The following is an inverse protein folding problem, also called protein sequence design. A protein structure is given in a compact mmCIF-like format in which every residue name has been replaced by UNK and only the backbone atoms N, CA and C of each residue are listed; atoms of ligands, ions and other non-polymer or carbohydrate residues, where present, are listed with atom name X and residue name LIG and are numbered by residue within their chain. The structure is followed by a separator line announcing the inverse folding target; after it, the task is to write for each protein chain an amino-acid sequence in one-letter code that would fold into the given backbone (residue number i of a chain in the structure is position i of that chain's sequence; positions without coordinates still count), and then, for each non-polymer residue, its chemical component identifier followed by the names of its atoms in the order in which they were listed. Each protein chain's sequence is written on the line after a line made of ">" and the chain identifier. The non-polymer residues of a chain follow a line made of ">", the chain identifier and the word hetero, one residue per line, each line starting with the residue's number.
data_IF_298421695677
#
_entry.id   IF_298421695677
#
_cell.length_a   1.000
_cell.length_b   1.000
_cell.length_c   1.000
_cell.angle_alpha   90.00
_cell.angle_beta   90.00
_cell.angle_gamma   90.00
#
_symmetry.space_group_name_H-M   'P 1'
#
loop_
_entity.id
_entity.type
_entity.pdbx_description
1 polymer ?
2 polymer ?
3 polymer ?
#
# COMPACT_ATOMS: atom_id res chain seq x y z
N UNK A 1 -7.06 -13.19 15.65
CA UNK A 1 -6.20 -12.24 16.33
C UNK A 1 -6.57 -10.79 16.07
N UNK A 2 -5.55 -9.95 15.84
CA UNK A 2 -5.78 -8.52 15.84
C UNK A 2 -6.28 -8.03 14.49
N UNK A 3 -6.75 -6.78 14.49
CA UNK A 3 -7.25 -6.10 13.31
C UNK A 3 -6.91 -4.60 13.39
N UNK A 4 -6.89 -3.97 12.23
CA UNK A 4 -6.49 -2.57 12.15
C UNK A 4 -7.41 -1.83 11.17
N UNK A 5 -7.65 -0.56 11.46
CA UNK A 5 -8.33 0.36 10.54
C UNK A 5 -7.39 1.53 10.22
N UNK A 6 -7.30 1.86 8.93
CA UNK A 6 -6.41 2.93 8.51
C UNK A 6 -7.10 3.78 7.48
N UNK A 7 -6.97 5.09 7.65
CA UNK A 7 -7.28 6.06 6.61
C UNK A 7 -5.96 6.74 6.22
N UNK A 8 -5.66 6.77 4.92
CA UNK A 8 -4.48 7.47 4.41
C UNK A 8 -4.94 8.54 3.42
N UNK A 9 -4.33 9.73 3.50
CA UNK A 9 -4.69 10.84 2.64
C UNK A 9 -3.43 11.55 2.11
N UNK A 10 -3.46 11.86 0.81
CA UNK A 10 -2.42 12.65 0.15
C UNK A 10 -3.03 13.90 -0.47
N UNK A 11 -2.59 15.07 -0.03
CA UNK A 11 -2.77 16.34 -0.75
C UNK A 11 -1.52 16.67 -1.55
N UNK A 12 -1.70 17.14 -2.77
CA UNK A 12 -0.56 17.54 -3.60
C UNK A 12 -0.84 18.88 -4.28
N UNK A 13 0.00 19.86 -4.03
CA UNK A 13 -0.08 21.17 -4.67
C UNK A 13 0.42 21.10 -6.11
N UNK A 14 -0.35 21.67 -7.03
CA UNK A 14 0.10 21.87 -8.40
C UNK A 14 -0.08 23.34 -8.70
N UNK A 15 0.97 24.14 -8.60
CA UNK A 15 0.84 25.57 -8.94
C UNK A 15 0.82 25.74 -10.45
N UNK A 16 -0.04 26.63 -10.90
CA UNK A 16 -0.19 26.88 -12.33
C UNK A 16 -1.04 25.83 -13.01
N UNK A 17 -0.78 24.55 -12.72
CA UNK A 17 -1.66 23.48 -13.17
C UNK A 17 -2.96 23.41 -12.36
N UNK A 18 -3.36 24.49 -11.68
CA UNK A 18 -4.66 24.52 -11.04
C UNK A 18 -4.64 24.54 -9.52
N UNK A 19 -5.14 23.47 -8.90
CA UNK A 19 -5.35 23.42 -7.44
C UNK A 19 -4.98 22.11 -6.77
N UNK A 20 -4.48 22.17 -5.50
CA UNK A 20 -4.19 20.94 -4.74
C UNK A 20 -5.23 19.82 -4.86
N UNK A 21 -4.81 18.73 -5.49
CA UNK A 21 -5.57 17.48 -5.50
C UNK A 21 -5.47 16.78 -4.15
N UNK A 22 -6.56 16.14 -3.74
CA UNK A 22 -6.66 15.48 -2.43
C UNK A 22 -7.31 14.12 -2.61
N UNK A 23 -6.58 13.07 -2.24
CA UNK A 23 -6.98 11.67 -2.39
C UNK A 23 -6.97 11.06 -0.99
N UNK A 24 -8.04 10.33 -0.63
CA UNK A 24 -8.04 9.63 0.65
C UNK A 24 -8.62 8.24 0.48
N UNK A 25 -8.03 7.23 1.16
CA UNK A 25 -8.55 5.87 1.14
C UNK A 25 -8.60 5.32 2.57
N UNK A 26 -9.45 4.31 2.75
CA UNK A 26 -9.58 3.64 4.03
C UNK A 26 -9.36 2.16 3.86
N UNK A 27 -8.80 1.55 4.91
CA UNK A 27 -8.52 0.11 4.93
C UNK A 27 -9.04 -0.47 6.23
N UNK A 28 -9.64 -1.63 6.16
CA UNK A 28 -9.62 -2.56 7.28
C UNK A 28 -8.63 -3.65 6.94
N UNK A 29 -7.70 -3.89 7.86
CA UNK A 29 -6.57 -4.76 7.57
C UNK A 29 -5.99 -4.34 6.23
N UNK A 30 -5.95 -5.27 5.28
CA UNK A 30 -5.38 -5.04 3.96
C UNK A 30 -6.45 -4.98 2.88
N UNK A 31 -7.70 -4.69 3.26
CA UNK A 31 -8.78 -4.57 2.30
C UNK A 31 -9.28 -3.13 2.26
N UNK A 32 -9.17 -2.51 1.10
CA UNK A 32 -9.65 -1.16 0.90
C UNK A 32 -11.18 -1.17 0.90
N UNK A 33 -11.79 -0.19 1.56
CA UNK A 33 -13.23 -0.19 1.69
C UNK A 33 -13.92 1.14 1.38
N UNK A 34 -13.23 2.29 1.40
CA UNK A 34 -13.81 3.58 1.03
C UNK A 34 -12.75 4.42 0.33
N UNK A 35 -13.19 5.46 -0.37
CA UNK A 35 -12.25 6.40 -0.96
C UNK A 35 -12.93 7.76 -1.12
N UNK A 36 -12.10 8.79 -1.38
CA UNK A 36 -12.52 10.15 -1.72
C UNK A 36 -11.44 10.76 -2.61
N UNK A 37 -11.85 11.26 -3.76
CA UNK A 37 -10.96 11.90 -4.72
C UNK A 37 -11.45 13.32 -4.97
N UNK A 38 -10.60 14.31 -4.64
CA UNK A 38 -11.00 15.70 -4.80
C UNK A 38 -11.33 16.05 -6.24
N UNK A 39 -10.83 15.28 -7.21
CA UNK A 39 -11.05 15.55 -8.62
C UNK A 39 -11.99 14.54 -9.26
N UNK A 40 -12.93 14.00 -8.46
CA UNK A 40 -13.77 12.90 -8.92
C UNK A 40 -14.93 13.34 -9.80
N UNK A 41 -15.47 14.55 -9.57
CA UNK A 41 -16.79 14.94 -10.10
C UNK A 41 -17.87 14.01 -9.56
N UNK A 42 -18.04 14.07 -8.24
CA UNK A 42 -19.01 13.27 -7.51
C UNK A 42 -19.05 13.89 -6.13
N UNK A 43 -17.89 14.36 -5.69
CA UNK A 43 -17.64 14.97 -4.40
C UNK A 43 -18.30 14.21 -3.25
N UNK A 44 -18.43 12.89 -3.39
CA UNK A 44 -18.95 12.05 -2.33
C UNK A 44 -17.93 10.98 -1.99
N UNK A 45 -17.77 10.69 -0.70
CA UNK A 45 -17.05 9.51 -0.27
C UNK A 45 -17.67 8.26 -0.89
N UNK A 46 -16.85 7.46 -1.59
CA UNK A 46 -17.35 6.33 -2.38
C UNK A 46 -17.05 4.99 -1.73
N UNK A 47 -17.84 3.95 -2.03
CA UNK A 47 -17.52 2.59 -1.56
C UNK A 47 -16.49 1.89 -2.44
N UNK A 48 -15.74 0.98 -1.82
CA UNK A 48 -14.79 0.18 -2.59
C UNK A 48 -14.79 -1.31 -2.26
N UNK A 49 -15.38 -1.74 -1.15
CA UNK A 49 -15.66 -3.14 -0.90
C UNK A 49 -17.17 -3.38 -0.84
N UNK A 50 -17.62 -4.55 -1.28
CA UNK A 50 -19.07 -4.85 -1.25
C UNK A 50 -19.77 -4.66 0.09
N UNK A 51 -19.11 -4.99 1.21
CA UNK A 51 -19.73 -5.00 2.53
C UNK A 51 -19.86 -3.61 3.16
N UNK A 52 -19.44 -2.55 2.47
CA UNK A 52 -19.68 -1.21 2.97
C UNK A 52 -20.92 -0.59 2.33
N UNK A 53 -21.43 -1.19 1.24
CA UNK A 53 -22.63 -0.67 0.59
C UNK A 53 -23.90 -0.87 1.43
N UNK A 54 -23.93 -1.90 2.27
CA UNK A 54 -25.04 -2.09 3.19
C UNK A 54 -25.27 -0.90 4.12
N UNK A 55 -24.24 -0.07 4.41
CA UNK A 55 -24.46 1.17 5.16
C UNK A 55 -25.39 2.10 4.39
N UNK A 56 -26.29 2.80 5.12
CA UNK A 56 -27.34 3.62 4.53
C UNK A 56 -26.90 4.92 3.97
N UNK A 57 -27.79 5.77 3.45
CA UNK A 57 -27.32 7.05 2.86
C UNK A 57 -26.93 8.11 3.88
N UNK A 58 -27.34 7.97 5.13
CA UNK A 58 -26.90 8.95 6.12
C UNK A 58 -25.42 8.78 6.44
N UNK A 59 -24.92 7.55 6.33
CA UNK A 59 -23.49 7.26 6.44
C UNK A 59 -22.70 8.00 5.37
N UNK A 60 -23.05 7.78 4.09
CA UNK A 60 -22.37 8.47 3.00
C UNK A 60 -22.54 9.98 3.08
N UNK A 61 -23.68 10.45 3.62
CA UNK A 61 -23.87 11.88 3.84
C UNK A 61 -22.91 12.40 4.91
N UNK A 62 -22.70 11.61 5.95
CA UNK A 62 -21.82 12.02 7.04
C UNK A 62 -20.36 12.02 6.61
N UNK A 63 -19.84 10.82 6.26
CA UNK A 63 -18.42 10.66 5.97
C UNK A 63 -17.95 11.64 4.91
N UNK A 64 -18.79 11.90 3.89
CA UNK A 64 -18.47 12.93 2.90
C UNK A 64 -18.29 14.29 3.57
N UNK A 65 -19.02 14.54 4.65
CA UNK A 65 -18.84 15.80 5.36
C UNK A 65 -17.51 15.87 6.07
N UNK A 66 -17.11 14.80 6.74
CA UNK A 66 -15.86 14.84 7.48
C UNK A 66 -14.66 14.96 6.55
N UNK A 67 -14.71 14.28 5.40
CA UNK A 67 -13.54 14.20 4.53
C UNK A 67 -13.47 15.29 3.46
N UNK A 68 -14.58 15.95 3.15
CA UNK A 68 -14.45 17.20 2.40
C UNK A 68 -13.82 18.27 3.30
N UNK A 69 -14.28 18.34 4.55
CA UNK A 69 -13.71 19.19 5.59
C UNK A 69 -12.20 19.13 5.64
N UNK A 70 -11.71 17.97 6.08
CA UNK A 70 -10.27 17.74 6.21
C UNK A 70 -9.50 18.08 4.94
N UNK A 71 -10.08 17.82 3.76
CA UNK A 71 -9.44 18.16 2.50
C UNK A 71 -9.11 19.65 2.42
N UNK A 72 -10.09 20.52 2.72
CA UNK A 72 -9.82 21.96 2.72
C UNK A 72 -8.78 22.34 3.78
N UNK A 73 -8.84 21.71 4.95
CA UNK A 73 -7.88 21.98 6.03
C UNK A 73 -6.44 21.77 5.56
N UNK A 74 -6.14 20.59 5.02
CA UNK A 74 -4.80 20.30 4.55
C UNK A 74 -4.42 21.17 3.36
N UNK A 75 -5.41 21.50 2.51
CA UNK A 75 -5.15 22.38 1.38
C UNK A 75 -4.55 23.69 1.85
N UNK A 76 -5.04 24.21 2.99
CA UNK A 76 -4.40 25.38 3.58
C UNK A 76 -3.06 25.01 4.23
N UNK A 77 -3.02 23.89 4.97
CA UNK A 77 -1.78 23.45 5.61
C UNK A 77 -0.61 23.39 4.64
N UNK A 78 -0.86 22.98 3.39
CA UNK A 78 0.15 23.08 2.35
C UNK A 78 0.75 24.49 2.26
N UNK A 79 -0.09 25.53 2.36
CA UNK A 79 0.41 26.91 2.37
C UNK A 79 1.23 27.19 3.63
N UNK A 80 0.71 26.84 4.83
CA UNK A 80 1.44 27.11 6.07
C UNK A 80 2.83 26.49 6.03
N UNK A 81 2.96 25.32 5.40
CA UNK A 81 4.24 24.63 5.37
C UNK A 81 5.24 25.37 4.49
N UNK A 82 4.85 25.66 3.25
CA UNK A 82 5.64 26.48 2.35
C UNK A 82 6.06 27.81 3.01
N UNK A 83 5.32 28.26 4.02
CA UNK A 83 5.72 29.38 4.87
C UNK A 83 6.83 28.94 5.82
N UNK A 84 6.49 28.07 6.80
CA UNK A 84 7.42 27.64 7.84
C UNK A 84 8.78 27.19 7.28
N UNK A 85 8.83 26.79 6.01
CA UNK A 85 10.03 26.23 5.39
C UNK A 85 10.68 27.15 4.37
N UNK A 86 10.05 28.28 4.05
CA UNK A 86 10.56 29.25 3.07
C UNK A 86 10.79 28.62 1.69
N UNK A 87 9.73 28.06 1.12
CA UNK A 87 9.80 27.48 -0.21
C UNK A 87 9.02 28.31 -1.23
N UNK A 88 9.42 28.18 -2.48
CA UNK A 88 8.84 28.89 -3.61
C UNK A 88 7.45 28.32 -3.99
N UNK A 89 6.63 29.20 -4.56
CA UNK A 89 5.25 28.89 -4.91
C UNK A 89 5.13 28.34 -6.33
N UNK A 90 6.23 27.91 -6.93
CA UNK A 90 6.19 27.24 -8.22
C UNK A 90 6.44 25.75 -8.11
N UNK A 91 6.88 25.25 -6.96
CA UNK A 91 7.14 23.84 -6.81
C UNK A 91 5.94 23.07 -6.30
N UNK A 92 5.93 21.77 -6.58
CA UNK A 92 4.94 20.88 -6.02
C UNK A 92 5.44 20.33 -4.69
N UNK A 93 4.55 20.24 -3.74
CA UNK A 93 4.84 19.67 -2.44
C UNK A 93 3.72 18.71 -2.08
N UNK A 94 4.03 17.74 -1.24
CA UNK A 94 3.10 16.69 -0.87
C UNK A 94 2.78 16.81 0.61
N UNK A 95 1.52 16.67 0.98
CA UNK A 95 1.16 16.49 2.38
C UNK A 95 0.47 15.16 2.55
N UNK A 96 0.97 14.34 3.47
CA UNK A 96 0.44 13.01 3.69
C UNK A 96 0.07 12.86 5.15
N UNK A 97 -1.03 12.16 5.40
CA UNK A 97 -1.41 11.85 6.76
C UNK A 97 -1.97 10.44 6.85
N UNK A 98 -1.67 9.76 7.97
CA UNK A 98 -2.37 8.53 8.34
C UNK A 98 -2.84 8.61 9.78
N UNK A 99 -3.97 7.95 10.03
CA UNK A 99 -4.50 7.75 11.37
C UNK A 99 -5.28 6.44 11.38
N UNK A 100 -5.47 5.89 12.58
CA UNK A 100 -6.24 4.67 12.71
C UNK A 100 -6.06 4.04 14.07
N UNK A 101 -6.49 2.80 14.18
CA UNK A 101 -6.36 2.09 15.45
C UNK A 101 -6.22 0.59 15.19
N UNK A 102 -5.67 -0.09 16.19
CA UNK A 102 -5.46 -1.53 16.21
C UNK A 102 -6.19 -2.10 17.41
N UNK A 103 -6.82 -3.26 17.23
CA UNK A 103 -7.56 -3.87 18.32
C UNK A 103 -7.12 -5.32 18.50
N UNK A 104 -7.37 -5.84 19.70
CA UNK A 104 -7.02 -7.21 20.03
C UNK A 104 -7.99 -8.21 19.44
N UNK A 105 -7.90 -9.43 19.96
CA UNK A 105 -8.81 -10.52 19.60
C UNK A 105 -10.23 -10.31 20.12
N UNK A 106 -10.41 -9.40 21.07
CA UNK A 106 -11.68 -9.15 21.75
C UNK A 106 -12.37 -7.88 21.26
N UNK A 107 -11.71 -7.09 20.41
CA UNK A 107 -12.23 -5.81 20.03
C UNK A 107 -11.87 -4.68 20.97
N UNK A 108 -11.10 -4.95 22.02
CA UNK A 108 -10.60 -3.90 22.87
C UNK A 108 -9.59 -3.03 22.11
N UNK A 109 -9.39 -1.82 22.60
CA UNK A 109 -8.39 -0.94 22.01
C UNK A 109 -6.99 -1.44 22.34
N UNK A 110 -6.07 -1.29 21.38
CA UNK A 110 -4.68 -1.71 21.57
C UNK A 110 -3.69 -0.58 21.31
N UNK A 111 -3.78 0.08 20.16
CA UNK A 111 -2.83 1.14 19.85
C UNK A 111 -3.42 2.04 18.78
N UNK A 112 -3.20 3.35 18.92
CA UNK A 112 -3.71 4.32 17.96
C UNK A 112 -2.63 5.15 17.30
N UNK A 113 -2.94 5.74 16.15
CA UNK A 113 -1.96 6.52 15.42
C UNK A 113 -2.58 7.77 14.81
N UNK A 114 -1.76 8.79 14.66
CA UNK A 114 -2.18 10.07 14.10
C UNK A 114 -0.92 10.82 13.69
N UNK A 115 -0.55 10.74 12.40
CA UNK A 115 0.75 11.23 11.94
C UNK A 115 0.62 11.99 10.62
N UNK A 116 1.60 12.86 10.37
CA UNK A 116 1.68 13.69 9.16
C UNK A 116 3.08 13.61 8.57
N UNK A 117 3.17 13.72 7.24
CA UNK A 117 4.47 13.73 6.57
C UNK A 117 4.46 14.75 5.45
N UNK A 118 5.42 15.66 5.50
CA UNK A 118 5.57 16.69 4.48
C UNK A 118 6.65 16.23 3.50
N UNK A 119 6.29 16.10 2.23
CA UNK A 119 7.27 15.88 1.17
C UNK A 119 8.10 14.62 1.44
N UNK A 120 7.43 13.53 1.82
CA UNK A 120 8.03 12.22 1.94
C UNK A 120 8.65 11.93 3.29
N UNK A 121 8.75 12.92 4.17
CA UNK A 121 9.50 12.80 5.40
C UNK A 121 8.59 13.08 6.59
N UNK A 122 8.78 12.31 7.66
CA UNK A 122 8.21 12.58 8.98
C UNK A 122 8.09 14.08 9.25
N UNK A 123 6.88 14.55 9.58
CA UNK A 123 6.68 15.95 9.98
C UNK A 123 6.26 16.07 11.45
N UNK A 124 5.05 15.63 11.82
CA UNK A 124 4.67 15.51 13.22
C UNK A 124 3.80 14.28 13.39
N UNK A 125 3.83 13.71 14.60
CA UNK A 125 3.06 12.50 14.83
C UNK A 125 2.79 12.36 16.31
N UNK A 126 1.68 11.67 16.59
CA UNK A 126 1.24 11.45 17.94
C UNK A 126 2.00 10.27 18.51
N UNK A 127 2.43 10.40 19.75
CA UNK A 127 3.20 9.39 20.45
C UNK A 127 2.36 8.14 20.71
N UNK A 128 2.95 7.16 21.39
CA UNK A 128 2.18 5.99 21.76
C UNK A 128 1.26 6.27 22.94
N UNK A 129 1.69 7.10 23.89
CA UNK A 129 0.79 7.45 24.99
C UNK A 129 -0.45 8.23 24.53
N UNK A 130 -0.44 8.75 23.31
CA UNK A 130 -1.50 9.62 22.81
C UNK A 130 -1.68 10.87 23.69
N UNK A 131 -0.62 11.26 24.40
CA UNK A 131 -0.53 12.48 25.20
C UNK A 131 0.42 13.52 24.64
N UNK A 132 1.56 13.10 24.08
CA UNK A 132 2.61 14.00 23.64
C UNK A 132 2.83 13.87 22.14
N UNK A 133 3.65 14.76 21.61
CA UNK A 133 3.88 14.86 20.18
C UNK A 133 5.37 14.73 19.86
N UNK A 134 5.65 14.26 18.65
CA UNK A 134 7.01 14.05 18.15
C UNK A 134 7.19 14.85 16.87
N UNK A 135 7.69 16.07 17.01
CA UNK A 135 8.05 16.87 15.85
C UNK A 135 9.41 16.43 15.33
N UNK A 136 9.61 16.57 14.03
CA UNK A 136 10.78 16.04 13.36
C UNK A 136 11.84 17.08 13.03
N UNK A 137 11.50 18.37 13.03
CA UNK A 137 12.47 19.44 12.79
C UNK A 137 11.87 20.74 13.32
N UNK A 138 12.56 21.87 13.05
CA UNK A 138 12.19 23.15 13.65
C UNK A 138 10.80 23.60 13.24
N UNK A 139 10.47 23.48 11.94
CA UNK A 139 9.17 23.92 11.47
C UNK A 139 8.03 23.20 12.19
N UNK A 140 8.19 21.91 12.45
CA UNK A 140 7.14 21.14 13.12
C UNK A 140 7.00 21.44 14.60
N UNK A 141 8.00 22.09 15.22
CA UNK A 141 7.88 22.46 16.64
C UNK A 141 7.00 23.69 16.83
N UNK A 142 7.09 24.64 15.89
CA UNK A 142 6.12 25.73 15.80
C UNK A 142 4.71 25.19 15.83
N UNK A 143 4.47 24.12 15.07
CA UNK A 143 3.22 23.39 15.11
C UNK A 143 3.10 22.51 16.34
N UNK A 144 4.20 21.96 16.84
CA UNK A 144 4.08 21.15 18.05
C UNK A 144 3.59 22.01 19.21
N UNK A 145 4.16 23.21 19.37
CA UNK A 145 3.76 24.13 20.43
C UNK A 145 2.29 24.55 20.29
N UNK A 146 1.89 24.92 19.07
CA UNK A 146 0.49 25.26 18.84
C UNK A 146 -0.45 24.16 19.35
N UNK A 147 -0.14 22.89 19.06
CA UNK A 147 -1.05 21.78 19.33
C UNK A 147 -1.02 21.28 20.77
N UNK A 148 -0.21 21.87 21.65
CA UNK A 148 -0.32 21.54 23.07
C UNK A 148 -1.09 22.59 23.85
N UNK A 149 -1.00 23.85 23.43
CA UNK A 149 -1.86 24.87 24.02
C UNK A 149 -3.31 24.63 23.62
N UNK A 150 -3.54 23.97 22.48
CA UNK A 150 -4.88 23.64 22.02
C UNK A 150 -5.39 22.31 22.56
N UNK A 151 -4.53 21.50 23.16
CA UNK A 151 -4.91 20.17 23.67
C UNK A 151 -5.52 19.31 22.56
N UNK A 152 -4.83 19.29 21.41
CA UNK A 152 -5.32 18.51 20.27
C UNK A 152 -5.14 17.03 20.53
N UNK A 153 -4.11 16.64 21.28
CA UNK A 153 -3.95 15.24 21.64
C UNK A 153 -5.20 14.73 22.36
N UNK A 154 -5.68 15.50 23.34
CA UNK A 154 -6.94 15.17 24.00
C UNK A 154 -8.02 14.82 22.98
N UNK A 155 -8.20 15.69 21.99
CA UNK A 155 -9.21 15.49 20.96
C UNK A 155 -8.98 14.17 20.23
N UNK A 156 -7.84 14.06 19.54
CA UNK A 156 -7.52 12.87 18.75
C UNK A 156 -7.56 11.60 19.60
N UNK A 157 -7.07 11.67 20.84
CA UNK A 157 -7.17 10.53 21.75
C UNK A 157 -8.63 10.09 21.92
N UNK A 158 -9.55 11.05 22.00
CA UNK A 158 -10.95 10.72 22.18
C UNK A 158 -11.51 9.98 20.96
N UNK A 159 -11.16 10.43 19.76
CA UNK A 159 -11.58 9.73 18.55
C UNK A 159 -11.07 8.29 18.53
N UNK A 160 -9.80 8.09 18.89
CA UNK A 160 -9.14 6.81 18.63
C UNK A 160 -9.67 5.71 19.56
N UNK A 161 -9.83 6.00 20.84
CA UNK A 161 -10.30 4.99 21.78
C UNK A 161 -11.80 4.77 21.69
N UNK A 162 -12.51 5.61 20.96
CA UNK A 162 -13.96 5.53 20.87
C UNK A 162 -14.46 5.28 19.46
N UNK A 163 -14.54 6.34 18.65
CA UNK A 163 -15.12 6.21 17.32
C UNK A 163 -14.36 5.19 16.48
N UNK A 164 -13.02 5.28 16.48
CA UNK A 164 -12.20 4.38 15.67
C UNK A 164 -12.42 2.92 16.06
N UNK A 165 -12.41 2.61 17.35
CA UNK A 165 -12.67 1.25 17.77
C UNK A 165 -14.11 0.84 17.46
N UNK A 166 -15.08 1.72 17.76
CA UNK A 166 -16.48 1.39 17.56
C UNK A 166 -16.75 0.96 16.12
N UNK A 167 -16.29 1.76 15.15
CA UNK A 167 -16.66 1.53 13.77
C UNK A 167 -15.98 0.32 13.15
N UNK A 168 -14.70 0.12 13.47
CA UNK A 168 -14.02 -1.09 13.04
C UNK A 168 -14.79 -2.33 13.49
N UNK A 169 -15.10 -2.40 14.79
CA UNK A 169 -15.85 -3.52 15.32
C UNK A 169 -17.12 -3.76 14.52
N UNK A 170 -17.80 -2.67 14.12
CA UNK A 170 -18.98 -2.78 13.27
C UNK A 170 -18.65 -3.41 11.92
N UNK A 171 -17.64 -2.88 11.23
CA UNK A 171 -17.26 -3.44 9.93
C UNK A 171 -16.82 -4.90 10.03
N UNK A 172 -16.27 -5.30 11.19
CA UNK A 172 -15.78 -6.67 11.35
C UNK A 172 -16.89 -7.69 11.38
N UNK A 173 -18.09 -7.26 11.74
CA UNK A 173 -19.30 -8.07 11.66
C UNK A 173 -19.96 -7.94 10.29
N UNK A 174 -19.98 -6.74 9.72
CA UNK A 174 -20.59 -6.56 8.41
C UNK A 174 -19.89 -7.39 7.34
N UNK A 175 -18.57 -7.53 7.45
CA UNK A 175 -17.80 -8.25 6.46
C UNK A 175 -17.07 -9.46 7.00
N UNK A 176 -17.63 -10.10 8.04
CA UNK A 176 -16.95 -11.19 8.74
C UNK A 176 -16.52 -12.30 7.78
N UNK A 177 -17.22 -12.48 6.67
CA UNK A 177 -16.91 -13.57 5.76
C UNK A 177 -15.73 -13.25 4.84
N UNK A 178 -15.47 -11.97 4.62
CA UNK A 178 -14.31 -11.50 3.88
C UNK A 178 -13.15 -11.11 4.80
N UNK A 179 -13.45 -10.45 5.91
CA UNK A 179 -12.41 -9.86 6.75
C UNK A 179 -11.83 -10.81 7.79
N UNK A 180 -12.58 -11.84 8.21
CA UNK A 180 -12.10 -12.75 9.25
C UNK A 180 -11.54 -14.04 8.68
N UNK A 181 -11.48 -14.16 7.37
CA UNK A 181 -10.83 -15.30 6.75
C UNK A 181 -9.33 -15.18 6.92
N UNK A 182 -8.65 -16.33 6.90
CA UNK A 182 -7.23 -16.40 6.62
C UNK A 182 -7.08 -17.44 5.51
N UNK A 183 -6.48 -17.03 4.40
CA UNK A 183 -6.22 -17.96 3.31
C UNK A 183 -4.77 -18.40 3.36
N UNK A 184 -4.48 -19.68 3.46
CA UNK A 184 -3.09 -20.13 3.43
C UNK A 184 -2.51 -20.05 2.02
N UNK A 185 -1.22 -19.81 1.92
CA UNK A 185 -0.56 -19.74 0.61
C UNK A 185 -0.42 -21.11 -0.03
N UNK A 186 -0.92 -21.25 -1.25
CA UNK A 186 -0.43 -22.33 -2.09
C UNK A 186 1.01 -22.04 -2.47
N UNK A 187 1.87 -23.07 -2.41
CA UNK A 187 3.31 -22.86 -2.59
C UNK A 187 3.86 -23.86 -3.59
N UNK A 188 4.71 -23.39 -4.48
CA UNK A 188 5.39 -24.29 -5.40
C UNK A 188 6.84 -23.80 -5.59
N UNK A 189 7.65 -24.61 -6.27
CA UNK A 189 9.03 -24.22 -6.53
C UNK A 189 9.33 -24.26 -8.02
N UNK A 190 10.24 -23.39 -8.47
CA UNK A 190 10.68 -23.35 -9.87
C UNK A 190 12.21 -23.35 -9.96
N UNK A 191 12.72 -23.61 -11.16
CA UNK A 191 14.11 -23.99 -11.30
C UNK A 191 14.61 -23.74 -12.72
N UNK A 192 15.77 -23.05 -12.85
CA UNK A 192 16.24 -22.56 -14.16
C UNK A 192 17.76 -22.37 -14.24
N UNK A 193 18.41 -22.91 -15.27
CA UNK A 193 19.88 -22.78 -15.41
C UNK A 193 20.30 -21.41 -15.96
N UNK A 194 21.12 -20.69 -15.19
CA UNK A 194 21.70 -19.44 -15.68
C UNK A 194 22.91 -19.71 -16.56
N UNK A 195 23.80 -20.59 -16.10
CA UNK A 195 24.93 -21.02 -16.89
C UNK A 195 25.03 -22.53 -16.83
N UNK A 196 26.18 -23.07 -17.23
CA UNK A 196 26.41 -24.51 -17.05
C UNK A 196 26.98 -24.81 -15.69
N UNK A 197 27.09 -23.78 -14.85
CA UNK A 197 27.64 -23.88 -13.52
C UNK A 197 26.66 -23.50 -12.43
N UNK A 198 25.57 -22.82 -12.77
CA UNK A 198 24.67 -22.28 -11.77
C UNK A 198 23.22 -22.43 -12.23
N UNK A 199 22.31 -22.36 -11.26
CA UNK A 199 20.87 -22.38 -11.52
C UNK A 199 20.15 -21.53 -10.48
N UNK A 200 19.01 -20.97 -10.88
CA UNK A 200 18.14 -20.22 -9.96
C UNK A 200 17.08 -21.15 -9.36
N UNK A 201 16.85 -21.01 -8.06
CA UNK A 201 15.74 -21.68 -7.38
C UNK A 201 14.79 -20.61 -6.83
N UNK A 202 13.52 -20.62 -7.29
CA UNK A 202 12.54 -19.59 -6.91
C UNK A 202 11.40 -20.21 -6.11
N UNK A 203 11.22 -19.71 -4.89
CA UNK A 203 10.20 -20.18 -3.98
C UNK A 203 8.98 -19.25 -4.02
N UNK A 204 7.83 -19.76 -4.48
CA UNK A 204 6.64 -18.97 -4.75
C UNK A 204 5.56 -19.20 -3.70
N UNK A 205 4.98 -18.11 -3.19
CA UNK A 205 3.81 -18.19 -2.28
C UNK A 205 2.63 -17.40 -2.87
N UNK A 206 1.60 -18.10 -3.32
CA UNK A 206 0.47 -17.48 -4.01
C UNK A 206 -0.81 -17.54 -3.16
N UNK A 207 -1.67 -16.51 -3.36
CA UNK A 207 -3.06 -16.51 -2.96
C UNK A 207 -3.38 -16.52 -1.48
N UNK A 208 -2.70 -15.69 -0.68
CA UNK A 208 -2.91 -15.67 0.77
C UNK A 208 -3.50 -14.35 1.23
N UNK A 209 -4.10 -14.37 2.43
CA UNK A 209 -4.66 -13.22 3.12
C UNK A 209 -4.63 -13.55 4.61
N UNK A 210 -4.27 -12.60 5.49
CA UNK A 210 -3.78 -11.22 5.24
C UNK A 210 -2.35 -11.15 4.64
N UNK A 211 -1.69 -9.99 4.59
CA UNK A 211 -0.50 -9.85 3.75
C UNK A 211 0.78 -10.35 4.42
N UNK A 212 0.88 -10.26 5.74
CA UNK A 212 2.02 -10.75 6.50
C UNK A 212 2.44 -12.14 6.02
N UNK A 213 3.74 -12.32 5.82
CA UNK A 213 4.29 -13.60 5.42
C UNK A 213 5.81 -13.52 5.54
N UNK A 214 6.44 -14.65 5.85
CA UNK A 214 7.90 -14.74 5.82
C UNK A 214 8.33 -15.82 4.84
N UNK A 215 9.31 -15.48 4.00
CA UNK A 215 9.90 -16.42 3.04
C UNK A 215 11.40 -16.33 3.20
N UNK A 216 12.00 -17.41 3.69
CA UNK A 216 13.44 -17.43 3.89
C UNK A 216 14.03 -18.72 3.33
N UNK A 217 15.23 -18.60 2.76
CA UNK A 217 16.00 -19.73 2.26
C UNK A 217 17.05 -20.17 3.28
N UNK A 218 17.49 -21.43 3.17
CA UNK A 218 18.57 -21.99 3.98
C UNK A 218 19.45 -22.93 3.15
N UNK A 219 20.72 -23.01 3.52
CA UNK A 219 21.67 -23.96 2.93
C UNK A 219 22.33 -24.72 4.08
N UNK A 220 21.97 -25.99 4.21
CA UNK A 220 22.37 -26.83 5.35
C UNK A 220 21.92 -26.25 6.69
N UNK A 221 20.72 -25.64 6.69
CA UNK A 221 20.16 -25.02 7.88
C UNK A 221 20.69 -23.64 8.19
N UNK A 222 21.44 -23.05 7.27
CA UNK A 222 22.14 -21.78 7.48
C UNK A 222 21.37 -20.72 6.71
N UNK A 223 21.05 -19.59 7.37
CA UNK A 223 20.28 -18.54 6.70
C UNK A 223 21.08 -17.88 5.60
N UNK A 224 20.50 -17.77 4.42
CA UNK A 224 21.15 -17.23 3.23
C UNK A 224 20.66 -15.83 2.93
N UNK A 225 20.73 -14.97 3.95
CA UNK A 225 20.09 -13.66 3.89
C UNK A 225 20.60 -12.81 2.72
N UNK A 226 21.92 -12.85 2.44
CA UNK A 226 22.53 -11.90 1.52
C UNK A 226 22.53 -12.35 0.06
N UNK A 227 22.47 -13.64 -0.23
CA UNK A 227 22.37 -14.11 -1.62
C UNK A 227 20.93 -14.32 -2.05
N UNK A 228 19.98 -14.11 -1.14
CA UNK A 228 18.57 -14.24 -1.47
C UNK A 228 18.10 -12.97 -2.17
N UNK A 229 17.25 -13.17 -3.17
CA UNK A 229 16.54 -12.11 -3.88
C UNK A 229 15.06 -12.20 -3.49
N UNK A 230 14.56 -11.19 -2.78
CA UNK A 230 13.25 -11.26 -2.13
C UNK A 230 12.41 -10.06 -2.54
N UNK A 231 11.26 -10.31 -3.19
CA UNK A 231 10.45 -9.22 -3.72
C UNK A 231 9.46 -8.75 -2.67
N UNK A 232 9.03 -7.48 -2.84
CA UNK A 232 7.99 -6.90 -2.01
C UNK A 232 6.71 -7.70 -2.13
N UNK A 233 6.02 -7.90 -1.00
CA UNK A 233 4.69 -8.52 -1.02
C UNK A 233 3.78 -7.72 -1.94
N UNK A 234 3.21 -8.37 -2.96
CA UNK A 234 2.43 -7.69 -3.99
C UNK A 234 0.98 -8.18 -4.06
N UNK A 235 0.04 -7.33 -4.49
CA UNK A 235 -1.37 -7.73 -4.56
C UNK A 235 -1.75 -8.43 -5.85
N UNK A 236 -2.59 -9.46 -5.71
CA UNK A 236 -3.07 -10.21 -6.87
C UNK A 236 -4.26 -9.53 -7.58
N UNK A 237 -5.03 -8.71 -6.88
CA UNK A 237 -6.15 -8.04 -7.51
C UNK A 237 -7.46 -8.41 -6.85
N UNK A 238 -7.72 -9.70 -6.78
CA UNK A 238 -8.86 -10.26 -6.07
C UNK A 238 -8.78 -10.08 -4.56
N UNK A 239 -7.75 -9.45 -4.00
CA UNK A 239 -7.62 -9.40 -2.55
C UNK A 239 -6.82 -10.53 -1.94
N UNK A 240 -6.10 -11.32 -2.73
CA UNK A 240 -5.00 -12.10 -2.20
C UNK A 240 -3.69 -11.42 -2.57
N UNK A 241 -2.59 -12.00 -2.11
CA UNK A 241 -1.28 -11.41 -2.30
C UNK A 241 -0.32 -12.50 -2.78
N UNK A 242 0.87 -12.06 -3.21
CA UNK A 242 1.91 -12.93 -3.75
C UNK A 242 3.24 -12.47 -3.19
N UNK A 243 4.22 -13.38 -3.16
CA UNK A 243 5.59 -13.08 -2.79
C UNK A 243 6.47 -14.26 -3.19
N UNK A 244 7.69 -13.96 -3.62
CA UNK A 244 8.62 -15.04 -3.90
C UNK A 244 10.03 -14.70 -3.43
N UNK A 245 10.82 -15.75 -3.27
CA UNK A 245 12.20 -15.65 -2.81
C UNK A 245 13.04 -16.44 -3.79
N UNK A 246 14.27 -15.98 -4.05
CA UNK A 246 15.08 -16.61 -5.07
C UNK A 246 16.53 -16.68 -4.64
N UNK A 247 17.17 -17.80 -4.93
CA UNK A 247 18.59 -18.01 -4.69
C UNK A 247 19.22 -18.52 -5.97
N UNK A 248 20.48 -18.12 -6.20
CA UNK A 248 21.31 -18.75 -7.23
C UNK A 248 22.14 -19.78 -6.52
N UNK A 249 22.23 -20.98 -7.10
CA UNK A 249 22.92 -22.10 -6.49
C UNK A 249 23.78 -22.79 -7.55
N UNK A 250 24.78 -23.56 -7.12
CA UNK A 250 25.64 -24.25 -8.10
C UNK A 250 25.01 -25.54 -8.58
N UNK A 251 25.20 -25.82 -9.88
CA UNK A 251 24.57 -26.96 -10.53
C UNK A 251 24.94 -28.24 -9.81
N UNK A 252 23.93 -28.94 -9.31
CA UNK A 252 24.11 -30.19 -8.61
C UNK A 252 24.00 -30.09 -7.11
N UNK A 253 23.71 -28.91 -6.58
CA UNK A 253 23.65 -28.73 -5.14
C UNK A 253 22.26 -28.37 -4.65
N UNK A 254 21.24 -28.45 -5.52
CA UNK A 254 19.91 -27.97 -5.18
C UNK A 254 19.32 -28.70 -3.98
N UNK A 255 19.94 -29.79 -3.54
CA UNK A 255 19.40 -30.55 -2.42
C UNK A 255 19.77 -29.95 -1.08
N UNK A 256 20.83 -29.14 -1.00
CA UNK A 256 21.17 -28.56 0.29
C UNK A 256 20.32 -27.35 0.63
N UNK A 257 19.62 -26.77 -0.33
CA UNK A 257 18.83 -25.57 -0.09
C UNK A 257 17.40 -25.95 0.27
N UNK A 258 16.83 -25.24 1.25
CA UNK A 258 15.40 -25.38 1.59
C UNK A 258 14.73 -24.02 1.80
N UNK A 259 13.43 -23.94 1.54
CA UNK A 259 12.68 -22.67 1.58
C UNK A 259 11.50 -22.75 2.54
N UNK A 260 11.48 -21.86 3.54
CA UNK A 260 10.53 -21.92 4.64
C UNK A 260 9.52 -20.79 4.57
N UNK A 261 8.26 -21.13 4.81
CA UNK A 261 7.12 -20.23 4.69
C UNK A 261 6.41 -20.19 6.04
N UNK A 262 6.15 -18.99 6.55
CA UNK A 262 5.28 -18.87 7.71
C UNK A 262 4.16 -17.90 7.40
N UNK A 263 2.96 -18.26 7.86
CA UNK A 263 1.73 -17.50 7.64
C UNK A 263 0.77 -17.77 8.78
N UNK A 264 -0.27 -16.93 8.88
CA UNK A 264 -1.37 -17.18 9.82
C UNK A 264 -2.08 -18.49 9.50
N UNK A 265 -2.61 -18.61 8.29
CA UNK A 265 -3.31 -19.79 7.84
C UNK A 265 -2.48 -21.04 7.65
N UNK A 266 -1.29 -21.10 8.23
CA UNK A 266 -0.50 -22.32 8.23
C UNK A 266 -0.33 -22.83 9.64
N UNK A 267 -0.98 -23.95 10.00
CA UNK A 267 -0.74 -24.59 11.31
C UNK A 267 0.74 -24.72 11.62
N UNK A 268 1.37 -25.60 10.88
CA UNK A 268 2.80 -25.74 10.88
C UNK A 268 3.41 -24.86 9.80
N UNK A 269 4.54 -24.21 10.08
CA UNK A 269 5.34 -23.65 8.98
C UNK A 269 5.68 -24.74 7.97
N UNK A 270 5.74 -24.35 6.69
CA UNK A 270 6.03 -25.27 5.61
C UNK A 270 7.51 -25.28 5.27
N UNK A 271 7.95 -26.36 4.63
CA UNK A 271 9.29 -26.46 4.07
C UNK A 271 9.21 -27.18 2.74
N UNK A 272 9.94 -26.66 1.75
CA UNK A 272 9.83 -27.06 0.36
C UNK A 272 11.22 -27.27 -0.19
N UNK A 273 11.47 -28.41 -0.83
CA UNK A 273 12.77 -28.75 -1.37
C UNK A 273 12.63 -29.16 -2.82
N UNK A 274 13.67 -28.89 -3.60
CA UNK A 274 13.69 -29.34 -4.97
C UNK A 274 14.37 -30.71 -5.03
N UNK B 1 14.73 12.82 -0.30
CA UNK B 1 13.72 13.73 -0.79
C UNK B 1 12.84 12.97 -1.78
N UNK B 2 13.44 12.18 -2.68
CA UNK B 2 12.65 11.49 -3.71
C UNK B 2 13.21 10.11 -4.01
N UNK B 3 12.32 9.13 -4.10
CA UNK B 3 12.68 7.73 -4.28
C UNK B 3 12.07 7.17 -5.56
N UNK B 4 12.86 6.36 -6.27
CA UNK B 4 12.45 5.76 -7.54
C UNK B 4 11.45 4.61 -7.30
N UNK B 5 10.65 4.27 -8.31
CA UNK B 5 9.71 3.16 -8.10
C UNK B 5 10.35 1.81 -8.40
N UNK B 6 9.80 0.81 -7.69
CA UNK B 6 10.09 -0.59 -7.94
C UNK B 6 8.90 -1.19 -8.69
N UNK B 7 9.19 -1.92 -9.74
CA UNK B 7 8.24 -2.30 -10.78
C UNK B 7 8.16 -3.81 -10.82
N UNK B 8 6.95 -4.36 -10.74
CA UNK B 8 6.75 -5.79 -10.96
C UNK B 8 5.65 -5.97 -12.01
N UNK B 9 5.92 -6.79 -13.02
CA UNK B 9 4.94 -7.18 -14.02
C UNK B 9 4.64 -8.65 -13.82
N UNK B 10 3.35 -9.02 -13.80
CA UNK B 10 2.99 -10.41 -13.50
C UNK B 10 1.50 -10.66 -13.72
N UNK B 11 1.15 -11.95 -13.73
CA UNK B 11 -0.24 -12.37 -13.87
C UNK B 11 -0.79 -12.78 -12.52
N UNK B 12 -2.11 -12.61 -12.39
CA UNK B 12 -2.84 -13.02 -11.18
C UNK B 12 -2.66 -14.50 -10.91
N UNK B 13 -2.81 -15.34 -11.93
CA UNK B 13 -2.55 -16.76 -11.84
C UNK B 13 -1.42 -17.10 -12.79
N UNK B 14 -0.75 -18.25 -12.61
CA UNK B 14 0.31 -18.61 -13.56
C UNK B 14 -0.28 -18.78 -14.95
N UNK B 15 0.55 -18.48 -15.95
CA UNK B 15 0.05 -18.19 -17.30
C UNK B 15 -0.25 -19.48 -18.06
N UNK B 16 -1.52 -19.88 -18.03
CA UNK B 16 -2.05 -20.86 -18.98
C UNK B 16 -2.35 -20.17 -20.30
N UNK B 17 -1.67 -20.60 -21.38
CA UNK B 17 -2.03 -20.09 -22.70
C UNK B 17 -3.51 -20.37 -23.00
N UNK B 18 -4.21 -19.35 -23.50
CA UNK B 18 -5.60 -19.50 -23.86
C UNK B 18 -6.60 -19.44 -22.72
N UNK B 19 -6.16 -19.32 -21.47
CA UNK B 19 -7.05 -19.15 -20.32
C UNK B 19 -6.97 -17.70 -19.83
N UNK B 20 -8.12 -17.09 -19.57
CA UNK B 20 -8.09 -15.66 -19.30
C UNK B 20 -7.35 -15.42 -17.99
N UNK B 21 -6.70 -14.26 -17.92
CA UNK B 21 -5.87 -13.90 -16.78
C UNK B 21 -6.09 -12.43 -16.48
N UNK B 22 -5.32 -11.91 -15.54
CA UNK B 22 -5.22 -10.49 -15.29
C UNK B 22 -3.74 -10.14 -15.33
N UNK B 23 -3.36 -9.18 -16.16
CA UNK B 23 -1.98 -8.70 -16.20
C UNK B 23 -1.82 -7.53 -15.23
N UNK B 24 -0.82 -7.62 -14.36
CA UNK B 24 -0.58 -6.61 -13.33
C UNK B 24 0.77 -5.91 -13.53
N UNK B 25 0.76 -4.57 -13.37
CA UNK B 25 1.97 -3.82 -13.04
C UNK B 25 1.80 -3.20 -11.67
N UNK B 26 2.56 -3.71 -10.68
CA UNK B 26 2.63 -3.10 -9.37
C UNK B 26 3.84 -2.17 -9.26
N UNK B 27 3.61 -0.95 -8.74
CA UNK B 27 4.64 0.05 -8.55
C UNK B 27 4.58 0.55 -7.11
N UNK B 28 5.73 0.53 -6.43
CA UNK B 28 5.81 0.74 -4.99
C UNK B 28 7.08 1.53 -4.64
N UNK B 29 7.03 2.18 -3.48
CA UNK B 29 8.19 2.82 -2.88
C UNK B 29 8.66 4.11 -3.50
N UNK B 30 7.83 4.75 -4.33
CA UNK B 30 8.25 5.94 -5.07
C UNK B 30 7.74 7.22 -4.39
N UNK B 31 8.40 8.32 -4.73
CA UNK B 31 8.05 9.66 -4.28
C UNK B 31 8.75 10.65 -5.19
N UNK B 32 8.05 11.67 -5.69
CA UNK B 32 6.66 12.07 -5.39
C UNK B 32 5.59 11.16 -5.99
N UNK B 33 4.32 11.38 -5.59
CA UNK B 33 3.22 10.48 -5.97
C UNK B 33 2.97 10.49 -7.47
N UNK B 34 3.06 11.66 -8.09
CA UNK B 34 2.93 11.82 -9.53
C UNK B 34 3.68 10.76 -10.32
N UNK B 35 2.94 9.93 -11.06
CA UNK B 35 3.53 8.80 -11.78
C UNK B 35 2.63 8.44 -12.96
N UNK B 36 3.22 7.80 -13.97
CA UNK B 36 2.51 7.24 -15.12
C UNK B 36 2.90 5.79 -15.33
N UNK B 37 1.88 4.92 -15.40
CA UNK B 37 2.07 3.50 -15.68
C UNK B 37 1.23 3.11 -16.87
N UNK B 38 1.86 2.46 -17.84
CA UNK B 38 1.21 2.05 -19.07
C UNK B 38 1.48 0.57 -19.31
N UNK B 39 0.51 -0.14 -19.87
CA UNK B 39 0.74 -1.53 -20.23
C UNK B 39 0.89 -1.65 -21.73
N UNK B 40 1.82 -2.50 -22.16
CA UNK B 40 2.14 -2.67 -23.57
C UNK B 40 1.94 -4.11 -23.97
N UNK B 41 1.29 -4.32 -25.11
CA UNK B 41 1.21 -5.63 -25.74
C UNK B 41 1.93 -5.51 -27.08
N UNK B 42 2.97 -6.31 -27.26
CA UNK B 42 3.83 -6.24 -28.43
C UNK B 42 4.09 -4.79 -28.85
N UNK B 43 4.46 -3.98 -27.87
CA UNK B 43 4.76 -2.57 -28.03
C UNK B 43 3.60 -1.58 -27.81
N UNK B 44 2.38 -1.95 -28.21
CA UNK B 44 1.31 -0.97 -28.25
C UNK B 44 0.68 -0.78 -26.89
N UNK B 45 0.36 0.47 -26.58
CA UNK B 45 -0.35 0.79 -25.37
C UNK B 45 -1.69 0.04 -25.31
N UNK B 46 -1.99 -0.58 -24.18
CA UNK B 46 -3.28 -1.18 -23.93
C UNK B 46 -4.20 -0.09 -23.39
N UNK B 47 -5.39 0.01 -23.96
CA UNK B 47 -6.24 1.17 -23.71
C UNK B 47 -6.93 1.06 -22.37
N UNK B 48 -7.92 0.15 -22.26
CA UNK B 48 -8.73 0.07 -21.06
C UNK B 48 -7.92 -0.58 -19.96
N UNK B 49 -7.33 0.23 -19.08
CA UNK B 49 -6.46 -0.28 -18.04
C UNK B 49 -6.79 0.46 -16.74
N UNK B 50 -7.38 -0.26 -15.80
CA UNK B 50 -7.75 0.25 -14.50
C UNK B 50 -6.55 0.24 -13.53
N UNK B 51 -6.71 0.99 -12.45
CA UNK B 51 -5.70 1.07 -11.42
C UNK B 51 -6.36 1.34 -10.08
N UNK B 52 -5.67 0.93 -9.02
CA UNK B 52 -6.12 1.11 -7.64
C UNK B 52 -6.07 2.60 -7.27
N UNK B 53 -6.33 2.91 -6.01
CA UNK B 53 -6.39 4.29 -5.57
C UNK B 53 -5.15 4.59 -4.73
N UNK B 54 -4.60 5.81 -4.91
CA UNK B 54 -3.33 6.19 -4.30
C UNK B 54 -3.28 5.85 -2.83
N UNK B 55 -2.31 5.01 -2.47
CA UNK B 55 -2.15 4.50 -1.13
C UNK B 55 -0.67 4.54 -0.82
N UNK B 56 -0.32 4.45 0.47
CA UNK B 56 1.09 4.47 0.77
C UNK B 56 1.39 3.59 1.97
N UNK B 57 2.70 3.34 2.16
CA UNK B 57 3.17 2.35 3.08
C UNK B 57 3.57 2.94 4.42
N UNK B 58 3.94 2.05 5.33
CA UNK B 58 4.31 2.37 6.70
C UNK B 58 5.38 3.45 6.76
N UNK B 59 6.05 3.73 5.63
CA UNK B 59 7.22 4.59 5.54
C UNK B 59 7.04 5.76 4.58
N UNK B 60 5.79 6.17 4.34
CA UNK B 60 5.36 7.29 3.49
C UNK B 60 5.65 7.10 2.00
N UNK B 61 6.08 5.94 1.57
CA UNK B 61 6.27 5.79 0.13
C UNK B 61 4.97 5.29 -0.48
N UNK B 62 4.75 5.65 -1.73
CA UNK B 62 3.51 5.35 -2.44
C UNK B 62 3.58 4.02 -3.19
N UNK B 63 2.39 3.40 -3.35
CA UNK B 63 2.24 2.24 -4.23
C UNK B 63 0.95 2.36 -5.03
N UNK B 64 0.90 1.65 -6.15
CA UNK B 64 -0.23 1.64 -7.05
C UNK B 64 -0.22 0.33 -7.82
N UNK B 65 -1.40 -0.23 -8.07
CA UNK B 65 -1.54 -1.38 -8.95
C UNK B 65 -2.28 -1.00 -10.22
N UNK B 66 -1.71 -1.36 -11.36
CA UNK B 66 -2.35 -1.18 -12.66
C UNK B 66 -2.64 -2.56 -13.24
N UNK B 67 -3.83 -2.73 -13.80
CA UNK B 67 -4.26 -4.07 -14.18
C UNK B 67 -5.19 -4.03 -15.38
N UNK B 68 -5.39 -5.21 -15.96
CA UNK B 68 -6.14 -5.38 -17.20
C UNK B 68 -6.36 -6.88 -17.45
N UNK B 69 -7.62 -7.26 -17.64
CA UNK B 69 -7.94 -8.62 -18.06
C UNK B 69 -7.23 -8.89 -19.39
N UNK B 70 -6.89 -10.15 -19.62
CA UNK B 70 -6.21 -10.50 -20.85
C UNK B 70 -6.10 -12.01 -20.92
N UNK B 71 -5.85 -12.51 -22.11
CA UNK B 71 -5.62 -13.93 -22.29
C UNK B 71 -4.26 -14.18 -22.92
N UNK B 72 -3.32 -14.75 -22.18
CA UNK B 72 -1.94 -14.92 -22.69
C UNK B 72 -1.90 -15.94 -23.81
N UNK B 73 -1.25 -15.56 -24.90
CA UNK B 73 -1.05 -16.47 -26.00
C UNK B 73 0.44 -16.68 -26.26
N UNK B 74 0.71 -17.64 -27.14
CA UNK B 74 2.05 -18.15 -27.34
C UNK B 74 2.98 -17.09 -27.94
N UNK B 75 2.47 -16.27 -28.86
CA UNK B 75 3.25 -15.34 -29.66
C UNK B 75 3.29 -13.92 -29.08
N UNK B 76 2.56 -13.65 -28.00
CA UNK B 76 2.41 -12.29 -27.50
C UNK B 76 3.38 -12.01 -26.35
N UNK B 77 4.01 -10.83 -26.43
CA UNK B 77 4.93 -10.35 -25.43
C UNK B 77 4.34 -9.09 -24.81
N UNK B 78 4.30 -9.05 -23.50
CA UNK B 78 3.77 -7.89 -22.81
C UNK B 78 4.89 -7.19 -22.07
N UNK B 79 4.58 -5.98 -21.62
CA UNK B 79 5.54 -5.21 -20.83
C UNK B 79 4.80 -4.10 -20.11
N UNK B 80 5.52 -3.48 -19.17
CA UNK B 80 5.06 -2.34 -18.42
C UNK B 80 6.05 -1.19 -18.64
N UNK B 81 5.53 0.01 -18.89
CA UNK B 81 6.36 1.18 -19.12
C UNK B 81 6.02 2.23 -18.08
N UNK B 82 7.02 2.61 -17.28
CA UNK B 82 6.80 3.48 -16.13
C UNK B 82 7.52 4.81 -16.38
N UNK B 83 6.78 5.89 -16.14
CA UNK B 83 7.19 7.26 -16.41
C UNK B 83 7.16 7.97 -15.07
N UNK B 84 8.33 8.33 -14.57
CA UNK B 84 8.44 9.01 -13.28
C UNK B 84 9.64 9.95 -13.37
N UNK B 85 9.68 10.93 -12.46
CA UNK B 85 10.67 11.99 -12.57
C UNK B 85 12.07 11.48 -12.21
N UNK B 86 12.14 10.50 -11.29
CA UNK B 86 13.39 9.85 -10.93
C UNK B 86 14.06 9.21 -12.15
N UNK B 87 13.27 8.80 -13.13
CA UNK B 87 13.78 8.19 -14.34
C UNK B 87 13.95 9.24 -15.43
N UNK B 88 15.08 9.19 -16.15
CA UNK B 88 15.33 10.14 -17.22
C UNK B 88 14.67 9.70 -18.53
N UNK B 89 14.56 8.41 -18.76
CA UNK B 89 13.71 7.80 -19.76
C UNK B 89 12.78 6.82 -19.08
N UNK B 90 11.54 6.71 -19.53
CA UNK B 90 10.62 5.76 -18.89
C UNK B 90 11.22 4.37 -18.89
N UNK B 91 11.20 3.73 -17.72
CA UNK B 91 11.73 2.38 -17.56
C UNK B 91 10.69 1.36 -18.03
N UNK B 92 11.15 0.38 -18.80
CA UNK B 92 10.27 -0.61 -19.39
C UNK B 92 10.66 -1.96 -18.84
N UNK B 93 9.67 -2.74 -18.42
CA UNK B 93 9.90 -4.05 -17.82
C UNK B 93 9.07 -5.08 -18.57
N UNK B 94 9.73 -6.12 -19.08
CA UNK B 94 9.04 -7.17 -19.83
C UNK B 94 8.39 -8.19 -18.90
N UNK B 95 7.20 -8.65 -19.28
CA UNK B 95 6.53 -9.70 -18.51
C UNK B 95 7.22 -11.03 -18.74
N UNK B 96 7.73 -11.62 -17.67
CA UNK B 96 8.38 -12.92 -17.67
C UNK B 96 7.44 -13.91 -17.00
N UNK B 97 7.03 -14.95 -17.75
CA UNK B 97 5.98 -15.82 -17.26
C UNK B 97 6.37 -16.54 -15.97
N UNK B 98 7.67 -16.69 -15.69
CA UNK B 98 8.10 -17.21 -14.40
C UNK B 98 8.72 -16.11 -13.53
N UNK B 99 8.11 -14.94 -13.50
CA UNK B 99 8.47 -13.94 -12.50
C UNK B 99 7.22 -13.17 -12.03
N UNK C 1 -15.29 4.98 9.77
CA UNK C 1 -15.69 6.27 10.36
C UNK C 1 -14.50 7.24 10.39
N UNK C 2 -14.59 8.31 9.62
CA UNK C 2 -13.49 9.25 9.54
C UNK C 2 -13.33 10.04 10.84
N UNK C 3 -12.23 10.77 10.94
CA UNK C 3 -11.94 11.60 12.09
C UNK C 3 -12.92 12.77 12.17
N UNK C 4 -12.98 13.40 13.35
CA UNK C 4 -13.90 14.51 13.59
C UNK C 4 -13.24 15.88 13.62
N UNK C 5 -12.03 15.99 14.17
CA UNK C 5 -11.37 17.28 14.37
C UNK C 5 -10.11 17.36 13.53
N UNK C 6 -9.80 18.56 13.03
CA UNK C 6 -8.66 18.79 12.15
C UNK C 6 -8.06 20.14 12.49
N UNK C 7 -6.74 20.20 12.58
CA UNK C 7 -6.06 21.40 13.02
C UNK C 7 -5.19 21.97 11.90
N UNK C 8 -4.87 23.26 12.02
CA UNK C 8 -3.94 23.91 11.13
C UNK C 8 -2.54 23.79 11.75
N UNK C 9 -1.51 23.83 10.90
CA UNK C 9 -0.13 23.90 11.41
C UNK C 9 0.18 25.29 11.96
#
# INVERSE_FOLDING_TARGET
>A
GSHSMRYFSTSVSRPGRGEPRFIAVGYVDDTQFVRFDSDAASQRMEPRAPWIEQEGPEYWDEETGKVKAHSQTDRENLRIALRYYNQSEAGSHTLQMMFGCDVGSDGRFLRGYHQYAYDGKDYIALKEDLRSWTAADMAAQITKRKWEAAHVAEQQRAYLEGTCVDGLRRYLENGKETLQRTDPPKTHMTHHPISDHEATLRCWALGFYPAEITLTWQRDGEDQTQDTELVETRPAGDGTFQKWAAVVVPSGEEQRYTCHVQHEGLPKPLTLRW
>B
IQRTPKIQVYSRHPAENGKSNFLNCYVSGFHPSDIEVDLLKNGERIEKVEHSDLSFSKDWSFYLLYYTEFTPTEKDEYACRVNHVTLSQPKIVKWDRDM
>C
NYNYRYRLF
#
